data_IF_810550967795
#
_entry.id   IF_810550967795
#
_cell.length_a   1.000
_cell.length_b   1.000
_cell.length_c   1.000
_cell.angle_alpha   90.00
_cell.angle_beta   90.00
_cell.angle_gamma   90.00
#
_symmetry.space_group_name_H-M   'P 1'
#
loop_
_entity.id
_entity.type
_entity.pdbx_description
1 polymer ?
#
# COMPACT_ATOMS: atom_id res chain seq x y z
N UNK A 1 16.12 -6.92 -16.79
CA UNK A 1 15.25 -7.03 -15.56
C UNK A 1 13.84 -6.33 -15.59
N UNK A 2 12.94 -6.86 -15.07
CA UNK A 2 11.62 -6.53 -15.15
C UNK A 2 11.38 -4.82 -14.66
N UNK A 3 11.05 -3.70 -15.22
CA UNK A 3 10.58 -2.75 -15.08
C UNK A 3 9.37 -2.43 -14.35
N UNK A 4 9.52 -1.66 -12.98
CA UNK A 4 8.23 -1.64 -12.26
C UNK A 4 7.85 -0.15 -13.42
N UNK A 5 5.64 -0.51 -13.55
CA UNK A 5 5.37 0.46 -14.84
C UNK A 5 3.85 1.14 -13.74
N UNK A 6 3.62 0.69 -12.34
CA UNK A 6 2.87 1.33 -11.60
C UNK A 6 2.51 0.49 -10.46
N UNK A 7 1.75 0.52 -9.99
CA UNK A 7 0.83 -0.33 -9.02
C UNK A 7 -1.04 0.19 -8.72
N UNK A 8 -1.76 -0.37 -8.45
CA UNK A 8 -2.76 -0.16 -7.88
C UNK A 8 -2.98 -1.09 -6.68
N UNK A 9 -3.95 -0.08 -5.95
CA UNK A 9 -4.05 -0.61 -4.58
C UNK A 9 -5.75 -0.26 -3.56
N UNK A 10 -6.24 -0.87 -2.94
CA UNK A 10 -7.42 -0.78 -1.99
C UNK A 10 -6.94 -0.26 -0.94
N UNK A 11 -7.10 1.05 -0.24
CA UNK A 11 -6.54 1.52 1.07
C UNK A 11 -8.05 1.71 1.94
N UNK A 12 -7.34 0.99 3.31
CA UNK A 12 -7.65 0.72 4.28
C UNK A 12 -7.75 1.64 5.30
N UNK A 13 -8.87 1.94 6.22
CA UNK A 13 -8.31 2.86 7.56
C UNK A 13 -7.95 1.66 8.53
N UNK A 14 -6.42 1.98 8.75
CA UNK A 14 -5.64 1.45 9.97
C UNK A 14 -5.82 1.98 11.13
N UNK A 15 -6.05 3.74 11.21
CA UNK A 15 -6.22 4.76 12.54
C UNK A 15 -6.89 3.79 13.69
N UNK A 16 -7.49 2.40 13.70
CA UNK A 16 -7.91 2.44 15.17
C UNK A 16 -7.14 1.31 15.44
N UNK A 17 -6.23 0.22 14.71
CA UNK A 17 -5.24 -0.29 15.33
C UNK A 17 -3.80 0.45 15.30
N UNK A 18 -3.57 1.56 14.34
CA UNK A 18 -2.63 2.23 14.64
C UNK A 18 -2.69 3.05 16.40
N UNK A 19 -3.68 3.37 16.55
CA UNK A 19 -3.76 4.18 17.90
C UNK A 19 -3.86 3.27 19.03
N UNK A 20 -4.45 1.68 18.72
CA UNK A 20 -4.33 1.12 20.03
C UNK A 20 -3.20 0.34 19.93
N UNK A 21 -2.12 0.04 18.90
CA UNK A 21 -0.97 -0.96 18.86
C UNK A 21 -0.34 -1.18 17.54
N UNK A 22 0.76 -0.23 18.09
CA UNK A 22 1.51 -0.11 16.34
C UNK A 22 2.60 -1.68 16.33
N UNK A 23 2.63 -2.24 17.11
CA UNK A 23 3.19 -3.55 17.20
C UNK A 23 1.99 -4.42 16.21
N UNK A 24 0.74 -4.13 16.83
CA UNK A 24 -0.01 -4.80 15.79
C UNK A 24 -0.32 -4.64 14.36
N UNK A 25 -0.34 -3.06 14.12
CA UNK A 25 -0.34 -2.75 13.05
C UNK A 25 0.65 -3.34 12.05
N UNK A 26 2.16 -3.20 12.62
CA UNK A 26 2.97 -3.48 12.04
C UNK A 26 2.86 -5.32 11.48
N UNK A 27 2.24 -6.22 11.66
CA UNK A 27 2.03 -7.20 11.52
C UNK A 27 0.97 -7.90 10.43
N UNK A 28 0.09 -6.38 9.65
CA UNK A 28 -1.05 -6.50 9.30
C UNK A 28 -0.65 -6.74 7.54
N UNK A 29 0.41 -5.98 7.16
CA UNK A 29 1.10 -6.15 5.56
C UNK A 29 1.52 -7.99 5.32
N UNK A 30 1.98 -8.19 6.59
CA UNK A 30 2.14 -9.87 6.41
C UNK A 30 1.36 -10.60 5.97
N UNK A 31 -0.06 -10.73 7.45
CA UNK A 31 -0.74 -11.22 7.31
C UNK A 31 -1.57 -11.24 6.09
N UNK A 32 -2.21 -10.11 5.21
CA UNK A 32 -2.44 -9.50 4.38
C UNK A 32 -2.16 -10.11 2.87
N UNK A 33 -1.03 -10.10 2.98
CA UNK A 33 -0.52 -10.27 1.28
C UNK A 33 0.23 -11.81 1.65
N UNK A 34 -0.14 -12.69 2.51
CA UNK A 34 -0.07 -14.28 2.74
C UNK A 34 -1.76 -14.44 2.52
N UNK A 35 -2.90 -13.90 2.20
CA UNK A 35 -4.01 -14.25 2.19
C UNK A 35 -5.06 -13.89 1.17
N UNK A 36 -5.22 -14.88 0.38
CA UNK A 36 -6.16 -14.65 -0.99
C UNK A 36 -6.85 -13.62 -1.27
N UNK A 37 -7.15 -12.89 -2.03
CA UNK A 37 -7.99 -11.83 -1.99
C UNK A 37 -9.82 -11.84 -1.80
N UNK A 38 -10.24 -13.39 -1.89
CA UNK A 38 -11.42 -13.13 -1.46
C UNK A 38 -11.72 -13.49 0.16
N UNK A 39 -10.57 -14.12 0.65
CA UNK A 39 -10.50 -13.86 2.12
C UNK A 39 -10.33 -12.68 2.88
N UNK A 40 -10.04 -11.79 1.73
CA UNK A 40 -9.10 -10.78 2.62
C UNK A 40 -10.99 -9.53 2.46
N UNK A 41 -11.50 -9.81 1.42
CA UNK A 41 -12.73 -9.12 1.50
C UNK A 41 -13.54 -9.38 2.76
N UNK A 42 -13.98 -10.64 3.04
CA UNK A 42 -14.20 -11.39 4.15
C UNK A 42 -13.97 -10.97 5.76
N UNK A 43 -12.05 -10.94 5.50
CA UNK A 43 -11.73 -10.54 6.71
C UNK A 43 -12.19 -8.86 6.62
N UNK A 44 -12.08 -8.01 6.00
CA UNK A 44 -12.30 -7.00 5.97
C UNK A 44 -13.71 -6.79 6.59
N UNK A 45 -15.26 -7.64 5.83
CA UNK A 45 -16.58 -6.87 6.30
C UNK A 45 -15.93 -7.34 7.70
N UNK A 46 -15.38 -8.62 8.07
CA UNK A 46 -15.93 -8.84 9.94
C UNK A 46 -15.30 -7.88 10.51
N UNK A 47 -14.07 -7.23 10.47
CA UNK A 47 -13.03 -6.20 11.12
C UNK A 47 -14.42 -4.76 11.08
N UNK A 48 -14.79 -4.42 10.01
CA UNK A 48 -15.97 -3.77 9.72
C UNK A 48 -16.83 -3.89 10.86
N UNK A 49 -18.00 -5.15 10.90
CA UNK A 49 -18.25 -5.16 11.60
C UNK A 49 -17.84 -5.15 13.17
N UNK A 50 -17.21 -5.54 14.16
CA UNK A 50 -16.00 -5.53 14.76
C UNK A 50 -16.11 -3.87 15.16
N UNK A 51 -15.13 -3.07 14.78
CA UNK A 51 -14.87 -1.61 14.82
C UNK A 51 -16.02 -0.85 15.12
N UNK A 52 -16.96 -1.04 14.33
CA UNK A 52 -17.66 0.20 14.33
C UNK A 52 -17.72 0.85 12.66
N UNK A 53 -16.64 0.80 12.61
CA UNK A 53 -16.48 1.37 11.10
C UNK A 53 -17.02 1.82 10.11
N UNK A 54 -17.45 2.32 9.91
CA UNK A 54 -18.63 2.72 8.69
C UNK A 54 -18.26 2.85 7.43
N UNK A 55 -16.81 3.17 7.33
CA UNK A 55 -15.53 3.10 6.11
C UNK A 55 -14.48 2.39 6.70
N UNK A 56 -14.29 1.08 6.07
CA UNK A 56 -12.88 0.25 6.37
C UNK A 56 -12.38 1.09 4.93
N UNK A 57 -12.61 0.96 3.49
CA UNK A 57 -12.17 1.09 2.70
C UNK A 57 -12.28 2.59 2.46
N UNK A 58 -10.91 3.37 2.57
CA UNK A 58 -10.91 5.24 2.59
C UNK A 58 -10.55 5.53 1.02
N UNK A 59 -10.10 5.12 0.60
CA UNK A 59 -9.63 5.21 -0.71
C UNK A 59 -8.86 4.33 -2.04
N UNK A 60 -8.07 4.75 -3.04
CA UNK A 60 -7.32 3.69 -3.86
C UNK A 60 -6.18 4.49 -4.03
N UNK A 61 -5.57 3.89 -4.54
CA UNK A 61 -4.31 3.85 -5.10
C UNK A 61 -3.46 3.59 -6.69
N UNK A 62 -3.64 4.90 -7.59
CA UNK A 62 -3.41 4.10 -8.66
C UNK A 62 -2.07 5.35 -9.84
N UNK A 63 -1.48 5.18 -10.44
CA UNK A 63 -0.92 5.77 -11.32
C UNK A 63 -1.39 6.40 -13.00
N UNK A 64 -1.19 7.31 -12.67
CA UNK A 64 -2.16 8.72 -14.01
C UNK A 64 -1.26 8.28 -15.44
N UNK A 65 -1.69 8.83 -16.09
CA UNK A 65 -1.25 8.33 -17.89
C UNK A 65 0.40 9.24 -17.22
N UNK A 66 0.44 10.23 -16.83
CA UNK A 66 1.78 10.70 -16.46
C UNK A 66 2.74 9.76 -16.16
N UNK A 67 2.37 8.89 -14.96
CA UNK A 67 3.24 7.93 -14.11
C UNK A 67 3.06 8.44 -12.80
N UNK A 68 2.78 9.39 -12.56
CA UNK A 68 2.47 9.99 -11.40
C UNK A 68 1.61 8.80 -10.25
N UNK A 69 2.08 8.25 -9.32
CA UNK A 69 1.41 7.64 -8.52
C UNK A 69 0.32 8.89 -7.32
N UNK A 70 -1.05 8.13 -7.67
CA UNK A 70 -2.38 8.88 -7.40
C UNK A 70 -2.94 8.46 -5.49
N UNK A 71 -3.20 8.97 -4.81
CA UNK A 71 -3.81 8.36 -3.94
C UNK A 71 -5.05 9.33 -4.10
N UNK A 72 -6.27 8.68 -3.68
CA UNK A 72 -7.50 9.14 -3.45
C UNK A 72 -8.49 9.03 -2.61
N UNK A 73 -8.84 9.85 -1.56
CA UNK A 73 -9.40 9.70 -0.38
C UNK A 73 -10.74 9.99 -0.41
N UNK A 74 -11.17 9.88 -1.66
CA UNK A 74 -12.88 9.87 -1.92
C UNK A 74 -13.71 9.21 -1.43
N UNK A 75 -13.44 7.64 -1.34
CA UNK A 75 -14.76 6.86 -1.08
C UNK A 75 -14.35 6.98 0.51
N UNK A 76 -13.64 7.40 1.25
CA UNK A 76 -13.95 7.70 2.76
C UNK A 76 -14.97 9.36 2.84
N UNK A 77 -15.13 9.92 1.70
CA UNK A 77 -16.04 10.82 1.91
C UNK A 77 -15.57 12.32 1.95
N UNK A 78 -14.14 12.10 2.39
CA UNK A 78 -13.42 13.71 2.06
C UNK A 78 -12.92 13.85 0.53
N UNK A 79 -12.11 15.04 0.36
CA UNK A 79 -11.92 15.93 -0.86
C UNK A 79 -10.27 15.36 -0.78
N UNK A 80 -10.30 14.85 -0.21
CA UNK A 80 -8.45 14.85 0.27
C UNK A 80 -7.86 13.93 -0.85
N UNK A 81 -7.13 14.17 -1.91
CA UNK A 81 -6.41 13.39 -2.55
C UNK A 81 -4.77 14.42 -3.06
N UNK A 82 -3.60 13.23 -3.68
CA UNK A 82 -2.59 14.10 -4.59
C UNK A 82 -2.22 13.05 -5.51
N UNK A 83 -1.84 13.55 -6.13
CA UNK A 83 -0.67 12.79 -7.12
C UNK A 83 0.62 13.44 -6.54
N UNK A 84 1.72 12.32 -6.58
CA UNK A 84 2.94 12.41 -5.68
C UNK A 84 4.38 12.25 -6.71
N UNK A 85 5.38 12.24 -6.90
CA UNK A 85 6.36 11.73 -6.61
C UNK A 85 6.93 10.72 -5.99
N UNK A 86 8.21 10.17 -6.24
CA UNK A 86 9.16 9.72 -5.83
C UNK A 86 10.21 10.45 -5.12
N UNK A 87 10.78 10.54 -3.92
CA UNK A 87 11.80 11.90 -3.45
C UNK A 87 12.67 10.49 -3.07
N UNK A 88 12.53 9.86 -1.92
CA UNK A 88 13.23 8.76 -1.58
C UNK A 88 12.44 7.06 -1.58
N UNK A 89 13.78 6.39 -1.73
CA UNK A 89 13.72 5.16 -1.48
C UNK A 89 14.68 4.25 -0.71
N UNK A 90 14.23 3.29 0.09
CA UNK A 90 15.59 2.22 0.62
C UNK A 90 15.02 0.81 0.63
N UNK A 91 15.89 -0.19 0.62
CA UNK A 91 15.55 -1.39 0.85
C UNK A 91 14.71 -1.46 1.95
N UNK A 92 13.23 -2.52 2.02
CA UNK A 92 13.05 -2.91 3.06
C UNK A 92 14.17 -3.76 3.97
N UNK A 93 13.35 -3.17 5.19
CA UNK A 93 14.67 -3.92 6.32
C UNK A 93 13.85 -5.35 6.29
N UNK A 94 15.01 -6.25 6.58
CA UNK A 94 14.61 -7.89 6.48
C UNK A 94 14.41 -7.97 7.23
N UNK A 95 13.20 -8.67 7.95
CA UNK A 95 12.58 -9.43 9.13
C UNK A 95 13.05 -10.41 9.39
N UNK A 96 13.35 -10.80 10.56
CA UNK A 96 14.26 -11.86 11.30
C UNK A 96 13.70 -13.10 10.80
N UNK A 97 13.16 -13.54 10.24
CA UNK A 97 12.27 -14.77 9.27
C UNK A 97 13.61 -14.71 8.44
N UNK A 98 13.96 -13.65 7.79
CA UNK A 98 15.08 -14.17 6.50
C UNK A 98 14.06 -13.84 5.21
N UNK A 99 12.75 -13.10 4.88
CA UNK A 99 12.39 -12.65 3.46
C UNK A 99 12.79 -12.26 2.85
N UNK A 100 13.58 -12.41 1.36
CA UNK A 100 13.53 -11.26 0.37
C UNK A 100 12.93 -11.76 -0.61
N UNK A 101 11.94 -10.08 -0.88
CA UNK A 101 10.57 -10.00 -1.41
C UNK A 101 9.67 -8.88 -1.41
N UNK A 102 10.16 -8.12 -0.47
CA UNK A 102 9.11 -6.85 0.13
C UNK A 102 9.68 -5.77 -0.96
N UNK A 103 8.86 -5.22 -1.42
CA UNK A 103 9.06 -3.64 -2.64
C UNK A 103 10.01 -2.69 -1.50
N UNK A 104 10.45 -2.03 -1.90
CA UNK A 104 11.36 -0.61 -1.09
C UNK A 104 10.34 0.10 -0.79
N UNK A 105 11.44 0.56 0.80
CA UNK A 105 10.04 1.54 1.58
C UNK A 105 10.25 3.21 0.79
N UNK A 106 9.18 4.04 0.39
CA UNK A 106 9.32 5.06 -0.01
C UNK A 106 8.89 6.18 0.37
N UNK A 107 9.22 7.34 0.26
CA UNK A 107 8.70 8.67 0.65
C UNK A 107 8.77 9.23 -0.54
N UNK A 108 7.46 9.86 -0.45
CA UNK A 108 6.81 10.53 -1.91
C UNK A 108 6.18 11.97 -1.68
N UNK A 109 6.07 12.71 -1.84
CA UNK A 109 6.46 14.32 -2.10
C UNK A 109 5.29 14.51 -3.23
N UNK A 110 4.31 15.74 -2.34
CA UNK A 110 3.26 16.75 -3.54
C UNK A 110 4.02 16.99 -4.72
N UNK A 111 3.03 16.46 -6.02
CA UNK A 111 3.10 17.48 -7.28
C UNK A 111 1.82 18.35 -7.29
N UNK A 112 0.38 17.73 -6.84
CA UNK A 112 -0.79 18.27 -7.08
C UNK A 112 -1.64 17.37 -6.19
N UNK A 113 -3.06 18.37 -5.64
CA UNK A 113 -3.77 17.78 -5.03
C UNK A 113 -4.45 18.41 -3.86
N UNK A 114 -4.94 18.02 -3.28
CA UNK A 114 -5.66 18.63 -1.97
C UNK A 114 -5.46 17.29 -0.12
N UNK A 115 -4.94 18.52 0.47
CA UNK A 115 -4.57 17.65 1.85
C UNK A 115 -3.45 17.03 1.95
N UNK A 116 -2.97 16.21 1.05
CA UNK A 116 -1.94 15.25 1.19
C UNK A 116 -0.76 16.23 0.56
N UNK A 117 0.54 15.99 1.38
CA UNK A 117 1.64 16.86 1.59
C UNK A 117 2.81 15.91 1.07
N UNK A 118 2.62 14.38 1.97
CA UNK A 118 3.88 13.68 1.77
C UNK A 118 3.24 12.69 2.08
N UNK A 119 3.54 11.21 1.47
CA UNK A 119 3.50 9.84 2.10
C UNK A 119 4.04 8.93 1.64
N UNK A 120 4.19 8.14 3.02
CA UNK A 120 5.24 7.19 3.54
C UNK A 120 4.71 5.75 3.03
N UNK A 121 5.46 4.75 2.17
CA UNK A 121 5.14 3.47 2.27
C UNK A 121 6.22 2.90 2.74
N UNK A 122 6.20 2.01 3.83
CA UNK A 122 6.60 1.37 5.11
C UNK A 122 5.85 0.02 5.44
N UNK A 123 6.66 -0.86 5.95
CA UNK A 123 6.04 -2.44 6.27
C UNK A 123 5.57 -3.14 5.43
N UNK A 124 6.28 -2.82 4.32
CA UNK A 124 5.34 -4.04 3.15
C UNK A 124 6.23 -4.87 3.40
N UNK A 125 5.38 -6.22 2.44
CA UNK A 125 5.16 -6.92 2.66
C UNK A 125 4.86 -7.86 0.89
N UNK A 126 5.94 -8.89 0.31
CA UNK A 126 6.19 -9.32 -1.60
C UNK A 126 5.90 -7.79 -1.84
N UNK A 127 6.00 -8.21 -3.17
CA UNK A 127 5.98 -7.56 -4.56
C UNK A 127 7.03 -7.36 -5.09
N UNK A 128 8.41 -8.07 -5.06
CA UNK A 128 9.36 -7.81 -5.97
C UNK A 128 9.22 -8.45 -6.96
N UNK A 129 9.69 -7.75 -7.97
CA UNK A 129 9.64 -8.67 -9.11
C UNK A 129 10.28 -9.56 -9.23
N UNK A 130 10.31 -10.62 -10.31
CA UNK A 130 11.23 -11.65 -10.48
C UNK A 130 12.43 -10.72 -10.62
N UNK A 131 13.70 -11.63 -10.35
CA UNK A 131 14.99 -11.24 -10.80
C UNK A 131 15.96 -11.05 -12.01
N UNK A 132 14.73 -11.89 -13.24
CA UNK A 132 15.22 -12.08 -14.37
C UNK A 132 13.48 -12.35 -15.50
N UNK A 133 13.45 -11.84 -16.94
CA UNK A 133 12.68 -11.40 -17.28
C UNK A 133 12.52 -12.92 -18.13
N UNK A 134 13.36 -14.06 -18.14
CA UNK A 134 13.36 -15.45 -18.75
C UNK A 134 12.18 -15.84 -18.05
N UNK A 135 11.20 -16.53 -19.03
CA UNK A 135 9.92 -17.37 -18.74
C UNK A 135 8.95 -17.02 -18.20
N UNK A 136 9.04 -15.34 -18.05
CA UNK A 136 7.68 -14.17 -17.55
C UNK A 136 6.59 -13.81 -18.58
N UNK A 137 5.75 -13.34 -18.35
CA UNK A 137 5.43 -12.64 -19.72
C UNK A 137 5.32 -11.20 -19.75
N UNK A 138 5.21 -10.80 -20.83
CA UNK A 138 5.49 -9.67 -21.22
C UNK A 138 4.97 -8.51 -19.93
N UNK A 139 3.80 -8.62 -19.42
CA UNK A 139 3.39 -7.91 -18.30
C UNK A 139 3.34 -8.90 -17.15
N UNK A 140 3.99 -8.67 -16.13
CA UNK A 140 4.03 -9.24 -14.48
C UNK A 140 2.82 -8.92 -13.37
N UNK A 141 2.25 -9.17 -12.62
CA UNK A 141 1.48 -8.40 -11.44
C UNK A 141 2.12 -9.32 -10.27
N UNK A 142 2.48 -8.53 -9.21
CA UNK A 142 3.01 -9.46 -8.09
C UNK A 142 2.35 -8.63 -7.30
N UNK A 143 1.55 -9.23 -6.33
CA UNK A 143 0.74 -8.93 -5.12
C UNK A 143 2.07 -8.50 -3.68
N UNK A 144 1.09 -7.46 -3.28
CA UNK A 144 2.09 -6.90 -2.22
C UNK A 144 1.00 -5.92 -1.13
N UNK A 145 1.32 -6.15 0.20
CA UNK A 145 0.69 -5.24 1.20
C UNK A 145 1.88 -4.31 1.37
N UNK A 146 1.32 -3.26 2.46
CA UNK A 146 2.09 -2.21 2.69
C UNK A 146 1.58 -1.23 3.58
N UNK A 147 2.31 -0.52 4.89
CA UNK A 147 1.61 0.85 5.54
C UNK A 147 1.55 1.85 4.69
N UNK A 148 0.81 2.65 4.41
CA UNK A 148 0.68 4.33 4.04
C UNK A 148 0.61 5.21 4.87
N UNK A 149 1.41 6.05 5.19
CA UNK A 149 1.13 7.11 5.73
C UNK A 149 1.27 8.40 5.18
N UNK A 150 -0.42 9.36 5.70
CA UNK A 150 -0.49 10.60 5.19
C UNK A 150 -0.24 12.07 5.56
N UNK A 151 0.42 12.33 5.33
CA UNK A 151 1.04 14.21 6.26
C UNK A 151 0.14 15.32 5.11
N UNK A 152 -0.07 16.08 5.52
CA UNK A 152 -0.97 17.25 4.99
C UNK A 152 -0.63 18.93 6.08
#
# INVERSE_FOLDING_TARGET
>A
MPKATGAAATLFDASCIASSSLSLLHEVPALISATPLESLAFMAALVGQGTRSTNLIIGEHYFNAAGDPVFDMRLSGSNSWAATSKIASTSAPKLKSGSSGDVPWLKLGYKKGNDIREVYRVVTSQGDPPSTCSGQDAAIQVDYAAEYWFYG
#
